data_IF_756159179847
#
_entry.id   IF_756159179847
#
_cell.length_a   1.000
_cell.length_b   1.000
_cell.length_c   1.000
_cell.angle_alpha   90.00
_cell.angle_beta   90.00
_cell.angle_gamma   90.00
#
_symmetry.space_group_name_H-M   'P 1'
#
loop_
_entity.id
_entity.type
_entity.pdbx_description
1 polymer ?
#
# COMPACT_ATOMS: atom_id res chain seq x y z
N UNK A 1 3.43 -21.12 4.18
CA UNK A 1 1.91 -21.04 3.94
C UNK A 1 1.56 -20.32 2.56
N UNK A 2 0.29 -20.62 2.23
CA UNK A 2 0.29 -19.66 0.98
C UNK A 2 -0.06 -18.30 1.52
N UNK A 3 -0.38 -17.96 2.84
CA UNK A 3 -0.79 -16.28 2.81
C UNK A 3 0.59 -15.85 3.20
N UNK A 4 1.66 -16.67 3.62
CA UNK A 4 3.03 -15.90 3.70
C UNK A 4 3.54 -15.44 2.15
N UNK A 5 3.69 -16.46 1.55
CA UNK A 5 3.86 -15.73 -0.14
C UNK A 5 2.99 -14.94 -0.43
N UNK A 6 1.30 -14.49 -0.08
CA UNK A 6 0.77 -13.14 -0.46
C UNK A 6 1.03 -12.55 -0.13
N UNK A 7 1.56 -12.33 1.33
CA UNK A 7 2.02 -11.04 2.06
C UNK A 7 2.98 -11.12 1.90
N UNK A 8 4.71 -11.41 1.60
CA UNK A 8 5.85 -11.21 1.00
C UNK A 8 5.70 -10.25 -0.45
N UNK A 9 4.85 -11.01 -1.25
CA UNK A 9 4.47 -10.40 -2.59
C UNK A 9 4.11 -9.00 -2.35
N UNK A 10 2.81 -8.97 -1.52
CA UNK A 10 2.00 -7.53 -1.54
C UNK A 10 3.52 -6.67 -0.65
N UNK A 11 3.82 -7.11 0.06
CA UNK A 11 4.70 -6.20 0.59
C UNK A 11 6.14 -5.77 -0.18
N UNK A 12 6.32 -6.54 -0.75
CA UNK A 12 7.21 -5.90 -2.31
C UNK A 12 6.47 -5.20 -3.04
N UNK A 13 5.43 -5.13 -3.69
CA UNK A 13 4.75 -4.76 -4.57
C UNK A 13 4.03 -3.40 -3.69
N UNK A 14 4.13 -3.22 -2.49
CA UNK A 14 3.60 -1.97 -2.23
C UNK A 14 5.38 -1.06 -1.84
N UNK A 15 6.60 -2.14 -2.10
CA UNK A 15 7.91 -1.22 -1.82
C UNK A 15 8.64 -1.06 -0.98
N UNK A 16 7.98 -2.31 0.29
CA UNK A 16 8.70 -2.81 1.45
C UNK A 16 10.23 -3.25 0.79
N UNK A 17 11.23 -2.65 1.46
CA UNK A 17 12.47 -3.50 0.63
C UNK A 17 13.42 -3.88 1.74
N UNK A 18 12.78 -3.89 3.07
CA UNK A 18 13.12 -4.63 4.50
C UNK A 18 12.49 -5.19 5.11
N UNK A 19 12.73 -6.40 5.53
CA UNK A 19 11.78 -7.23 6.06
C UNK A 19 12.31 -7.88 7.32
N UNK A 20 11.94 -7.81 8.79
CA UNK A 20 12.34 -8.89 9.39
C UNK A 20 11.38 -10.11 9.72
N UNK A 21 11.66 -10.96 10.06
CA UNK A 21 11.44 -12.51 10.02
C UNK A 21 11.27 -12.91 11.45
N UNK A 22 10.09 -13.38 12.44
CA UNK A 22 9.96 -13.65 13.58
C UNK A 22 9.26 -15.30 13.19
N UNK A 23 9.52 -16.42 13.28
CA UNK A 23 9.30 -17.50 13.73
C UNK A 23 8.95 -17.77 14.75
N UNK A 24 7.46 -17.88 14.75
CA UNK A 24 6.53 -18.04 15.97
C UNK A 24 6.49 -19.01 16.69
N UNK A 25 5.86 -19.28 17.85
CA UNK A 25 5.66 -20.93 18.33
C UNK A 25 6.48 -21.84 18.48
N UNK A 26 7.82 -21.33 18.69
CA UNK A 26 8.88 -22.24 19.18
C UNK A 26 8.56 -23.23 20.59
N UNK A 27 7.74 -22.48 21.65
CA UNK A 27 7.41 -23.10 22.65
C UNK A 27 6.55 -24.39 22.33
N UNK A 28 6.50 -24.90 20.67
CA UNK A 28 5.75 -25.84 20.35
C UNK A 28 6.31 -26.86 19.63
N UNK A 29 7.59 -26.54 19.26
CA UNK A 29 8.38 -27.38 18.71
C UNK A 29 9.47 -27.95 19.32
N UNK A 30 9.79 -29.19 19.12
CA UNK A 30 10.71 -29.52 20.68
C UNK A 30 12.12 -30.11 19.72
N UNK A 31 11.57 -29.86 18.58
CA UNK A 31 13.15 -30.74 17.60
C UNK A 31 13.97 -29.29 16.81
N UNK A 32 15.19 -29.20 16.96
CA UNK A 32 15.65 -27.86 16.12
C UNK A 32 16.01 -28.00 15.06
N UNK A 33 15.97 -29.74 14.68
CA UNK A 33 16.24 -29.36 13.37
C UNK A 33 14.99 -28.84 12.36
N UNK A 34 13.79 -29.17 12.79
CA UNK A 34 12.13 -28.51 12.13
C UNK A 34 12.81 -27.25 12.20
N UNK A 35 13.35 -26.44 13.07
CA UNK A 35 13.34 -24.87 13.02
C UNK A 35 14.08 -24.50 12.18
N UNK A 36 15.38 -25.47 12.34
CA UNK A 36 16.68 -24.65 11.10
C UNK A 36 15.88 -25.00 10.05
N UNK A 37 15.11 -25.70 9.34
CA UNK A 37 14.49 -26.12 7.89
C UNK A 37 13.45 -25.13 7.80
N UNK A 38 12.32 -24.51 8.59
CA UNK A 38 11.74 -23.68 8.71
C UNK A 38 12.24 -22.65 8.08
N UNK A 39 13.63 -21.92 8.96
CA UNK A 39 14.45 -21.00 8.89
C UNK A 39 15.44 -21.25 7.02
N UNK A 40 15.87 -22.23 6.91
CA UNK A 40 16.06 -22.51 5.51
C UNK A 40 14.89 -21.79 4.59
N UNK A 41 13.38 -22.96 4.31
CA UNK A 41 12.37 -22.56 3.72
C UNK A 41 12.29 -20.84 3.44
N UNK A 42 11.99 -20.04 4.57
CA UNK A 42 12.09 -18.83 4.38
C UNK A 42 12.57 -17.79 4.11
N UNK A 43 14.16 -18.31 4.25
CA UNK A 43 15.07 -17.73 3.69
C UNK A 43 15.28 -17.84 1.95
N UNK A 44 14.68 -19.15 1.46
CA UNK A 44 14.17 -19.43 -0.03
C UNK A 44 13.86 -18.15 -0.41
N UNK A 45 12.68 -18.16 0.19
CA UNK A 45 10.99 -17.54 -0.05
C UNK A 45 11.15 -16.08 0.02
N UNK A 46 12.07 -15.22 0.77
CA UNK A 46 12.53 -14.21 1.16
C UNK A 46 13.06 -13.87 -0.69
N UNK A 47 14.43 -14.80 -1.07
CA UNK A 47 14.79 -14.89 -1.78
C UNK A 47 14.49 -14.53 -3.32
N UNK A 48 13.50 -15.66 -3.54
CA UNK A 48 12.51 -15.94 -4.45
C UNK A 48 11.03 -14.39 -4.72
N UNK A 49 11.10 -13.75 -3.26
CA UNK A 49 10.10 -12.57 -3.87
C UNK A 49 10.91 -11.58 -3.78
N UNK A 50 12.53 -11.57 -4.04
CA UNK A 50 13.77 -10.22 -3.99
C UNK A 50 13.91 -9.29 -2.93
N UNK A 51 13.94 -10.53 -1.92
CA UNK A 51 14.28 -10.18 -0.90
C UNK A 51 15.74 -10.39 -0.43
N UNK A 52 16.96 -10.12 0.16
CA UNK A 52 17.87 -10.24 0.67
C UNK A 52 17.78 -11.86 1.54
N UNK A 53 17.18 -12.84 1.23
CA UNK A 53 17.35 -13.73 2.22
C UNK A 53 18.16 -14.13 3.13
N UNK A 54 19.42 -14.16 2.71
CA UNK A 54 20.73 -14.47 3.58
C UNK A 54 20.88 -12.76 4.99
N UNK A 55 20.90 -11.80 4.11
CA UNK A 55 20.89 -10.97 5.02
C UNK A 55 19.95 -10.61 5.89
N UNK A 56 18.62 -11.19 5.61
CA UNK A 56 16.94 -10.75 6.55
C UNK A 56 17.64 -11.25 7.88
N UNK A 57 17.28 -10.78 8.50
CA UNK A 57 17.28 -11.34 10.15
C UNK A 57 16.02 -11.69 10.67
N UNK A 58 16.74 -13.28 11.42
CA UNK A 58 15.30 -13.98 11.65
C UNK A 58 15.29 -14.73 12.73
N UNK A 59 14.59 -14.28 13.65
CA UNK A 59 14.04 -14.35 15.34
C UNK A 59 13.52 -15.56 15.74
N UNK A 60 13.72 -16.43 16.35
CA UNK A 60 13.05 -17.48 16.80
C UNK A 60 12.30 -17.60 18.03
N UNK A 61 11.49 -17.55 18.24
CA UNK A 61 10.69 -17.35 19.39
C UNK A 61 9.39 -17.94 19.73
N UNK A 62 8.28 -17.78 21.13
CA UNK A 62 7.27 -17.14 21.60
C UNK A 62 6.57 -16.74 21.78
N UNK A 63 6.02 -15.38 20.87
CA UNK A 63 4.98 -14.75 21.17
C UNK A 63 4.23 -14.35 22.52
N UNK A 64 3.61 -16.39 22.68
CA UNK A 64 3.23 -16.33 24.04
C UNK A 64 3.66 -16.45 24.77
N UNK A 65 4.59 -17.08 25.00
CA UNK A 65 5.66 -17.10 26.42
C UNK A 65 5.90 -15.39 26.57
N UNK A 66 6.26 -14.57 25.79
CA UNK A 66 6.72 -13.47 25.78
C UNK A 66 5.38 -12.64 26.68
N UNK A 67 4.28 -12.95 26.01
CA UNK A 67 3.09 -11.86 26.14
C UNK A 67 2.52 -12.76 28.14
N UNK A 68 2.78 -14.35 28.39
CA UNK A 68 2.86 -14.35 29.46
C UNK A 68 3.77 -14.39 30.51
N UNK A 69 4.68 -13.84 30.37
CA UNK A 69 5.92 -13.64 31.42
C UNK A 69 6.37 -14.90 31.92
N UNK A 70 6.15 -16.29 30.74
CA UNK A 70 7.08 -17.64 30.94
C UNK A 70 7.83 -17.47 30.41
N UNK A 71 9.18 -18.79 30.47
CA UNK A 71 10.10 -19.02 29.58
C UNK A 71 10.93 -17.63 28.64
N UNK A 72 11.68 -17.07 29.91
CA UNK A 72 12.36 -15.74 28.97
C UNK A 72 13.33 -15.92 28.12
N UNK A 73 13.49 -17.19 27.63
CA UNK A 73 14.54 -17.63 26.86
C UNK A 73 13.72 -17.54 25.16
N UNK A 74 12.69 -18.26 25.26
CA UNK A 74 11.85 -18.55 24.34
C UNK A 74 10.95 -16.93 23.89
N UNK A 75 10.66 -16.44 25.26
CA UNK A 75 9.86 -15.32 25.37
C UNK A 75 10.12 -13.96 25.33
N UNK A 76 10.54 -13.23 26.03
CA UNK A 76 11.06 -11.73 26.43
C UNK A 76 12.64 -11.57 25.70
N UNK A 77 13.72 -12.56 25.73
CA UNK A 77 14.72 -12.63 24.77
C UNK A 77 14.78 -12.49 23.46
N UNK A 78 13.32 -13.24 22.99
CA UNK A 78 13.69 -13.32 21.61
C UNK A 78 12.73 -12.07 21.05
N UNK A 79 11.75 -11.63 21.88
CA UNK A 79 11.17 -10.02 21.49
C UNK A 79 12.05 -8.74 21.55
N UNK A 80 13.16 -9.00 22.54
CA UNK A 80 13.69 -8.00 22.50
C UNK A 80 15.14 -8.30 21.26
N UNK A 81 15.44 -9.23 20.55
CA UNK A 81 16.38 -9.46 19.38
C UNK A 81 15.21 -9.18 18.41
N UNK A 82 13.92 -8.97 18.25
CA UNK A 82 13.06 -8.65 17.16
C UNK A 82 13.06 -7.57 17.20
N UNK A 83 13.03 -6.42 18.31
CA UNK A 83 12.93 -5.26 18.05
C UNK A 83 14.59 -4.80 18.14
N UNK A 84 15.30 -5.12 18.54
CA UNK A 84 17.38 -4.95 18.02
C UNK A 84 17.35 -5.05 16.81
N UNK A 85 16.45 -5.96 16.18
CA UNK A 85 16.68 -6.35 14.21
C UNK A 85 15.97 -5.50 13.53
N UNK A 86 14.96 -5.03 14.01
CA UNK A 86 14.06 -3.55 13.41
C UNK A 86 14.96 -2.72 13.46
N UNK A 87 15.22 -2.25 14.34
CA UNK A 87 15.87 -0.59 14.61
C UNK A 87 17.36 -0.59 13.85
N UNK A 88 18.07 -1.62 13.47
CA UNK A 88 19.08 -2.05 13.06
C UNK A 88 19.04 -2.13 11.40
N UNK A 89 18.01 -3.25 11.20
CA UNK A 89 17.72 -3.78 9.60
C UNK A 89 16.53 -3.07 8.76
N UNK A 90 15.53 -2.25 9.54
CA UNK A 90 14.29 -1.50 8.68
C UNK A 90 14.93 -0.19 8.63
N UNK A 91 15.83 0.29 7.66
CA UNK A 91 16.27 2.08 7.51
C UNK A 91 15.06 2.72 7.47
N UNK A 92 15.51 4.42 8.48
CA UNK A 92 14.79 5.49 9.14
C UNK A 92 13.86 5.93 7.08
N UNK A 93 13.04 5.74 6.40
CA UNK A 93 12.93 6.04 5.65
C UNK A 93 13.05 7.56 5.16
N UNK A 94 13.51 7.75 3.88
CA UNK A 94 13.91 9.52 3.80
C UNK A 94 12.46 9.96 3.59
N UNK A 95 12.28 10.67 4.76
CA UNK A 95 10.88 11.70 4.65
C UNK A 95 11.22 12.79 3.34
N UNK A 96 10.38 12.87 2.68
CA UNK A 96 10.34 13.55 1.16
C UNK A 96 9.81 14.79 1.78
N UNK A 97 10.02 15.51 2.74
CA UNK A 97 9.41 16.36 4.03
C UNK A 97 9.10 17.97 2.83
N UNK A 98 10.02 18.33 1.63
CA UNK A 98 10.05 18.79 0.89
C UNK A 98 9.07 19.41 0.30
N UNK A 99 8.82 17.97 -0.18
CA UNK A 99 7.27 17.93 -1.51
C UNK A 99 6.04 18.49 -0.70
N UNK A 100 5.46 18.77 -1.37
CA UNK A 100 3.71 18.96 -0.97
C UNK A 100 3.03 17.81 -0.56
N UNK A 101 2.42 17.99 0.70
CA UNK A 101 1.90 17.07 1.60
C UNK A 101 0.69 16.02 0.81
N UNK A 102 0.92 15.06 0.53
CA UNK A 102 -0.20 14.23 0.55
C UNK A 102 -0.29 12.88 1.66
N UNK A 103 -1.96 13.17 2.23
CA UNK A 103 -2.21 11.70 2.56
C UNK A 103 -3.52 11.29 2.24
N UNK A 104 -3.43 9.97 2.07
CA UNK A 104 -4.35 9.20 1.84
C UNK A 104 -5.55 9.15 2.59
N UNK A 105 -6.91 9.54 2.27
CA UNK A 105 -8.01 8.82 3.00
C UNK A 105 -8.28 7.56 3.55
N UNK A 106 -8.09 6.98 5.28
CA UNK A 106 -8.27 5.70 5.19
C UNK A 106 -9.41 5.32 5.73
N UNK A 107 -9.72 6.24 6.37
CA UNK A 107 -11.50 6.52 7.19
C UNK A 107 -11.47 8.31 7.65
N UNK A 108 -13.58 8.33 7.73
CA UNK A 108 -13.55 9.31 7.98
C UNK A 108 -14.75 9.54 9.57
N UNK A 109 -14.41 10.32 10.13
CA UNK A 109 -15.99 10.03 11.38
C UNK A 109 -15.72 11.66 11.89
N UNK A 110 -16.78 12.00 12.61
CA UNK A 110 -17.38 13.13 12.87
C UNK A 110 -17.11 12.68 14.39
N UNK A 111 -16.71 14.14 15.19
CA UNK A 111 -16.83 14.41 16.45
C UNK A 111 -17.81 15.39 16.87
N UNK A 112 -18.33 14.77 17.64
CA UNK A 112 -19.98 15.95 17.75
C UNK A 112 -19.24 17.58 18.25
N UNK A 113 -19.96 18.54 17.93
CA UNK A 113 -19.13 20.09 18.41
C UNK A 113 -17.83 20.30 17.82
N UNK A 114 -16.81 19.41 16.97
CA UNK A 114 -15.50 19.88 16.76
C UNK A 114 -15.83 19.62 15.05
N UNK A 115 -16.39 19.08 14.92
CA UNK A 115 -16.45 18.87 13.18
C UNK A 115 -15.61 16.92 12.57
N UNK A 116 -15.57 17.53 11.52
CA UNK A 116 -15.00 16.05 10.36
C UNK A 116 -13.83 15.43 10.56
N UNK A 117 -13.28 14.92 10.50
CA UNK A 117 -11.88 13.82 10.93
C UNK A 117 -11.83 12.86 9.29
N UNK A 118 -10.55 13.55 9.24
CA UNK A 118 -9.99 12.21 8.08
C UNK A 118 -8.91 11.65 9.11
N UNK A 119 -8.70 10.74 8.56
CA UNK A 119 -7.47 10.00 9.24
C UNK A 119 -6.67 9.12 8.08
N UNK A 120 -5.16 8.93 8.20
CA UNK A 120 -4.45 8.50 6.97
C UNK A 120 -3.12 8.90 7.44
N UNK A 121 -1.72 7.67 6.96
CA UNK A 121 -0.52 8.28 7.13
C UNK A 121 0.13 8.84 6.11
N UNK A 122 0.65 10.09 6.48
CA UNK A 122 0.91 11.25 5.37
C UNK A 122 2.27 10.50 4.83
N UNK A 123 2.19 10.66 3.40
CA UNK A 123 2.87 9.99 2.85
C UNK A 123 4.23 10.57 2.10
N UNK A 124 3.88 12.17 2.61
CA UNK A 124 5.33 13.10 2.17
C UNK A 124 5.13 14.07 2.89
N UNK A 125 5.61 15.15 2.57
CA UNK A 125 5.41 16.08 2.76
C UNK A 125 5.19 16.49 4.08
N UNK A 126 5.40 17.90 4.70
CA UNK A 126 4.96 18.43 6.22
C UNK A 126 2.98 19.32 6.27
N UNK A 127 2.42 18.83 6.98
CA UNK A 127 0.90 19.41 7.52
C UNK A 127 1.38 20.20 8.79
N UNK A 128 1.08 21.24 8.68
CA UNK A 128 0.64 22.55 9.58
C UNK A 128 -0.72 22.51 9.81
N UNK A 129 -1.49 22.69 11.03
CA UNK A 129 -2.18 22.90 11.65
C UNK A 129 -2.62 24.93 11.03
N UNK A 130 -4.01 25.18 10.35
CA UNK A 130 -4.50 25.95 10.00
C UNK A 130 -3.77 25.89 8.35
N UNK A 131 -3.44 25.14 7.38
CA UNK A 131 -2.64 24.38 6.11
C UNK A 131 -3.90 24.49 5.45
N UNK A 132 -4.24 25.65 4.40
CA UNK A 132 -5.29 24.67 3.28
C UNK A 132 -5.28 23.34 3.01
N UNK A 133 -5.96 22.66 2.44
CA UNK A 133 -6.00 21.19 1.68
C UNK A 133 -7.33 21.47 0.48
N UNK A 134 -6.57 20.34 -0.15
CA UNK A 134 -7.68 19.91 -1.39
C UNK A 134 -7.93 18.32 -0.95
N UNK A 135 -9.42 18.46 -1.03
CA UNK A 135 -9.42 16.35 -1.31
C UNK A 135 -10.06 16.34 -3.19
N UNK A 136 -9.19 15.12 -3.65
CA UNK A 136 -8.80 14.70 -4.41
C UNK A 136 -9.66 13.27 -4.86
N UNK A 137 -10.06 13.14 -5.76
CA UNK A 137 -10.44 11.35 -6.51
C UNK A 137 -12.29 11.58 -6.49
N UNK A 138 -12.21 10.53 -7.16
CA UNK A 138 -13.65 10.20 -7.54
C UNK A 138 -14.46 11.36 -8.22
N UNK A 139 -14.44 12.00 -8.84
CA UNK A 139 -15.09 13.36 -9.53
C UNK A 139 -15.02 14.09 -9.09
N UNK A 140 -14.42 14.32 -7.41
CA UNK A 140 -14.37 15.28 -6.76
C UNK A 140 -13.29 16.17 -6.32
N UNK A 141 -13.53 17.68 -5.61
CA UNK A 141 -12.48 18.70 -6.04
C UNK A 141 -12.86 19.35 -4.96
N UNK A 142 -12.58 19.15 -3.50
CA UNK A 142 -13.33 19.69 -2.55
C UNK A 142 -11.77 20.76 -1.81
N UNK A 143 -11.93 22.00 -1.59
CA UNK A 143 -10.82 22.85 -0.76
C UNK A 143 -11.30 23.48 0.39
N UNK A 144 -10.52 22.93 1.54
CA UNK A 144 -10.71 23.50 2.39
C UNK A 144 -9.64 23.91 3.85
N UNK A 145 -9.88 23.89 4.93
CA UNK A 145 -8.78 24.33 6.03
C UNK A 145 -8.01 23.25 7.23
N UNK A 146 -7.33 22.85 7.19
CA UNK A 146 -6.98 21.95 8.54
C UNK A 146 -6.98 22.81 9.80
N UNK A 147 -7.90 22.22 10.30
CA UNK A 147 -8.06 23.38 11.92
C UNK A 147 -7.54 22.26 13.10
N UNK A 148 -6.83 21.67 12.92
CA UNK A 148 -6.22 20.58 13.94
C UNK A 148 -5.81 19.34 13.33
N UNK A 149 -4.61 18.90 14.08
CA UNK A 149 -3.94 17.79 13.94
C UNK A 149 -3.86 17.06 15.65
N UNK A 150 -4.20 15.90 14.88
CA UNK A 150 -4.25 14.50 16.87
C UNK A 150 -3.64 13.56 15.92
N UNK A 151 -2.43 12.94 16.76
CA UNK A 151 -2.02 11.32 17.04
C UNK A 151 -2.32 11.62 18.13
N UNK A 152 -2.38 9.97 18.45
CA UNK A 152 -2.41 9.39 19.80
C UNK A 152 -3.27 9.84 21.07
N UNK A 153 -4.36 10.47 20.36
CA UNK A 153 -5.57 11.51 21.52
C UNK A 153 -4.66 13.26 21.81
N UNK A 154 -3.71 13.30 21.11
CA UNK A 154 -2.90 14.70 21.39
C UNK A 154 -3.11 14.88 20.41
N UNK A 155 -3.36 16.99 20.21
CA UNK A 155 -3.33 17.99 19.38
C UNK A 155 -1.68 18.31 19.10
N UNK A 156 -1.85 18.39 17.70
CA UNK A 156 -0.38 18.80 17.73
C UNK A 156 -0.32 19.62 16.49
N UNK A 157 0.69 20.75 16.56
CA UNK A 157 1.00 21.97 15.42
C UNK A 157 1.20 21.27 14.02
N UNK A 158 1.88 20.23 13.75
CA UNK A 158 2.55 19.88 12.83
C UNK A 158 2.28 18.35 12.77
N UNK A 159 2.11 18.02 11.58
CA UNK A 159 2.81 16.51 11.39
C UNK A 159 3.29 15.87 9.97
N UNK A 160 4.21 15.50 9.88
CA UNK A 160 5.65 15.21 9.06
C UNK A 160 5.32 13.64 8.48
N UNK A 161 5.82 13.46 7.44
CA UNK A 161 5.74 12.27 6.30
C UNK A 161 6.03 11.24 6.77
N UNK A 162 4.93 9.90 7.15
CA UNK A 162 4.95 8.61 7.92
C UNK A 162 4.50 8.78 8.85
N UNK A 163 4.17 9.60 9.56
CA UNK A 163 2.82 9.62 10.42
C UNK A 163 1.35 9.31 10.24
N UNK A 164 1.08 8.67 11.18
CA UNK A 164 -0.99 7.96 11.19
C UNK A 164 -1.32 9.12 12.11
N UNK A 165 -2.27 10.05 11.28
CA UNK A 165 -2.85 11.10 12.13
C UNK A 165 -4.10 11.21 11.72
N UNK A 166 -4.74 12.00 12.85
CA UNK A 166 -6.42 12.49 12.12
C UNK A 166 -6.32 13.93 11.78
N UNK A 167 -6.44 14.33 10.95
CA UNK A 167 -6.68 15.98 10.08
C UNK A 167 -8.13 16.32 10.26
N UNK A 168 -8.64 16.99 11.66
CA UNK A 168 -9.59 17.61 11.20
C UNK A 168 -10.18 19.22 10.28
N UNK A 169 -11.22 18.94 9.51
CA UNK A 169 -11.10 19.59 8.87
C UNK A 169 -12.76 20.66 8.62
N UNK A 170 -12.34 21.82 8.37
CA UNK A 170 -13.44 23.47 8.43
C UNK A 170 -14.42 22.65 7.38
N UNK A 171 -15.96 22.98 7.50
CA UNK A 171 -17.13 23.03 7.75
C UNK A 171 -17.14 21.94 6.30
N UNK A 172 -17.04 20.59 6.51
CA UNK A 172 -17.07 19.75 5.69
C UNK A 172 -17.97 18.40 6.65
N UNK A 173 -18.94 17.71 6.27
CA UNK A 173 -19.31 16.64 6.92
C UNK A 173 -19.11 15.47 6.25
N UNK A 174 -19.30 14.22 7.32
CA UNK A 174 -18.74 13.00 6.69
C UNK A 174 -19.09 12.61 5.28
N UNK A 175 -20.53 12.92 5.06
CA UNK A 175 -21.18 12.46 4.32
C UNK A 175 -20.18 13.07 2.45
N UNK A 176 -19.80 13.92 3.08
CA UNK A 176 -18.69 14.71 1.90
C UNK A 176 -17.15 14.31 1.21
N UNK A 177 -17.05 13.41 2.05
CA UNK A 177 -15.30 12.63 2.40
C UNK A 177 -15.63 11.15 2.46
N UNK A 178 -14.68 10.43 1.95
CA UNK A 178 -14.74 9.30 2.00
C UNK A 178 -13.24 7.92 2.20
N UNK A 179 -13.40 7.70 2.37
CA UNK A 179 -11.99 6.33 2.21
C UNK A 179 -11.25 6.67 0.37
N UNK A 180 -10.30 6.70 0.21
CA UNK A 180 -10.07 6.45 -1.24
C UNK A 180 -9.66 8.56 -1.60
N UNK A 181 -10.61 9.17 -1.47
CA UNK A 181 -9.84 10.40 -1.45
C UNK A 181 -8.63 10.94 -1.24
N UNK A 182 -7.66 11.90 -1.40
CA UNK A 182 -6.38 12.07 -0.79
C UNK A 182 -6.78 13.73 -0.83
N UNK A 183 -6.25 13.47 0.41
CA UNK A 183 -5.90 15.05 1.07
C UNK A 183 -4.25 15.47 0.54
N UNK A 184 -4.28 16.80 0.33
CA UNK A 184 -3.06 17.64 -0.74
C UNK A 184 -2.85 18.87 -0.30
N UNK A 185 -1.73 19.03 -0.83
CA UNK A 185 -1.62 20.65 -1.09
C UNK A 185 -2.28 21.66 -1.57
N UNK A 186 -3.23 22.14 -2.18
CA UNK A 186 -3.88 22.42 -3.13
C UNK A 186 -3.54 23.10 -4.48
N UNK A 187 -3.73 22.28 -5.79
CA UNK A 187 -2.85 21.99 -6.77
C UNK A 187 -1.73 21.59 -6.93
N UNK A 188 -1.26 20.98 -6.13
CA UNK A 188 -0.39 20.75 -5.99
C UNK A 188 0.01 19.17 -7.11
N UNK A 189 -1.18 18.33 -6.88
CA UNK A 189 -1.44 17.00 -7.90
C UNK A 189 -2.73 17.72 -8.33
N UNK A 190 -2.42 16.50 -9.56
CA UNK A 190 -3.77 16.39 -10.32
C UNK A 190 -4.23 14.95 -10.28
N UNK A 191 -5.76 15.07 -10.56
CA UNK A 191 -5.69 13.51 -10.51
C UNK A 191 -5.65 12.81 -12.16
N UNK A 192 -5.38 11.90 -12.54
CA UNK A 192 -5.29 11.23 -13.95
C UNK A 192 -6.31 10.26 -14.05
N UNK A 193 -6.99 9.87 -15.43
CA UNK A 193 -7.76 8.52 -15.50
C UNK A 193 -7.41 7.59 -16.64
N UNK A 194 -5.96 7.74 -17.46
CA UNK A 194 -5.27 7.17 -18.35
C UNK A 194 -4.02 7.19 -17.57
N UNK A 195 -3.49 6.12 -17.84
CA UNK A 195 -2.42 5.51 -17.43
C UNK A 195 -1.07 4.66 -18.30
N UNK A 196 -0.03 5.49 -18.40
CA UNK A 196 0.82 3.37 -18.80
C UNK A 196 1.96 3.05 -17.45
N UNK A 197 1.55 1.54 -17.29
CA UNK A 197 2.69 1.04 -16.29
C UNK A 197 3.44 -0.33 -16.66
N UNK A 198 4.66 -0.67 -16.29
CA UNK A 198 4.88 -1.51 -16.09
C UNK A 198 4.17 -2.55 -15.07
N UNK A 199 3.81 -3.82 -16.23
CA UNK A 199 2.60 -4.52 -14.74
C UNK A 199 2.95 -5.81 -14.94
N UNK A 200 3.38 -6.57 -13.82
CA UNK A 200 3.91 -8.08 -13.52
C UNK A 200 2.68 -8.76 -13.51
N UNK A 201 2.09 -9.92 -14.24
CA UNK A 201 1.01 -10.76 -14.29
C UNK A 201 1.15 -12.27 -13.23
N UNK A 202 0.58 -12.16 -12.29
CA UNK A 202 1.03 -13.06 -11.32
C UNK A 202 0.38 -14.26 -12.04
N UNK A 203 1.68 -15.12 -12.11
CA UNK A 203 1.02 -16.87 -12.19
C UNK A 203 0.49 -17.50 -11.40
N UNK A 204 0.06 -18.65 -11.73
CA UNK A 204 -0.88 -19.68 -10.84
C UNK A 204 -0.76 -19.50 -9.90
N UNK A 205 0.49 -20.28 -9.71
CA UNK A 205 1.22 -20.56 -8.32
C UNK A 205 1.60 -19.32 -7.43
N UNK A 206 1.40 -18.03 -7.96
CA UNK A 206 1.96 -17.05 -7.06
C UNK A 206 -0.05 -16.29 -6.82
N UNK A 207 -1.08 -17.57 -7.10
CA UNK A 207 -2.61 -17.05 -6.51
C UNK A 207 -2.83 -15.94 -7.77
N UNK A 208 -2.64 -15.95 -8.82
CA UNK A 208 -2.97 -15.49 -9.71
C UNK A 208 -3.96 -16.14 -10.81
N UNK A 209 -3.99 -15.66 -11.88
CA UNK A 209 -5.00 -16.03 -12.70
C UNK A 209 -4.96 -17.38 -13.15
N UNK A 210 -5.50 -18.15 -14.02
CA UNK A 210 -5.41 -19.83 -14.41
C UNK A 210 -5.46 -19.03 -16.18
N UNK A 211 -6.19 -18.26 -16.24
CA UNK A 211 -5.97 -18.11 -17.52
C UNK A 211 -5.25 -16.86 -18.15
N UNK A 212 -5.01 -16.92 -19.25
CA UNK A 212 -4.76 -15.29 -19.95
C UNK A 212 -6.14 -14.25 -20.04
N UNK A 213 -5.29 -13.18 -19.69
CA UNK A 213 -6.52 -12.25 -20.01
C UNK A 213 -6.12 -11.22 -21.36
N UNK A 214 -7.22 -10.58 -22.25
CA UNK A 214 -7.20 -9.91 -23.37
C UNK A 214 -7.17 -8.33 -23.30
N UNK A 215 -6.99 -7.40 -23.92
CA UNK A 215 -7.24 -6.26 -24.31
C UNK A 215 -8.75 -6.07 -23.85
N UNK A 216 -9.01 -4.89 -23.00
CA UNK A 216 -10.48 -4.80 -22.93
C UNK A 216 -10.72 -5.50 -21.63
N UNK A 217 -10.38 -5.85 -20.83
CA UNK A 217 -10.37 -6.59 -19.52
C UNK A 217 -10.26 -5.82 -18.51
N UNK A 218 -11.16 -5.78 -17.81
CA UNK A 218 -11.82 -4.17 -16.27
C UNK A 218 -11.48 -5.56 -15.13
N UNK A 219 -10.54 -5.15 -14.43
CA UNK A 219 -9.94 -5.13 -12.88
C UNK A 219 -10.24 -4.02 -12.12
N UNK A 220 -10.61 -4.40 -11.00
CA UNK A 220 -10.02 -3.51 -10.33
C UNK A 220 -8.71 -2.82 -9.73
N UNK A 221 -8.39 -1.27 -9.91
CA UNK A 221 -6.60 -1.32 -9.24
C UNK A 221 -7.41 -0.49 -8.27
N UNK A 222 -6.52 -0.97 -7.27
CA UNK A 222 -6.27 -0.50 -5.66
C UNK A 222 -4.64 0.15 -6.04
N UNK A 223 -4.88 0.80 -5.22
CA UNK A 223 -3.78 2.45 -5.05
C UNK A 223 -3.61 3.02 -4.11
N UNK A 224 -2.75 3.11 -3.16
CA UNK A 224 -2.92 4.33 -1.75
C UNK A 224 -3.88 3.78 -0.70
N UNK A 225 -4.93 4.48 -0.52
CA UNK A 225 -6.11 3.50 0.06
C UNK A 225 -7.37 3.62 -0.76
N UNK A 226 -7.62 4.02 -2.03
CA UNK A 226 -8.42 3.38 -3.08
C UNK A 226 -8.57 2.59 -3.68
N UNK A 227 -9.45 1.77 -4.24
CA UNK A 227 -9.65 1.01 -5.41
C UNK A 227 -11.01 1.84 -6.43
N UNK A 228 -10.54 1.35 -7.68
CA UNK A 228 -11.01 1.81 -8.82
C UNK A 228 -11.28 0.87 -10.34
N UNK A 229 -12.17 0.78 -10.54
CA UNK A 229 -12.27 -0.46 -11.87
C UNK A 229 -12.06 0.13 -13.27
N UNK A 230 -10.90 -0.14 -13.69
CA UNK A 230 -10.06 -0.23 -15.29
C UNK A 230 -10.24 -1.24 -15.93
N UNK A 231 -10.10 -0.39 -17.29
CA UNK A 231 -10.01 -1.03 -18.56
C UNK A 231 -8.59 -1.45 -18.71
N UNK A 232 -7.85 -2.50 -19.03
CA UNK A 232 -6.66 -2.66 -19.62
C UNK A 232 -6.82 -3.01 -20.92
N UNK A 233 -5.57 -1.99 -21.67
CA UNK A 233 -5.18 -2.11 -23.21
C UNK A 233 -3.91 -2.45 -22.55
N UNK A 234 -3.57 -3.93 -24.19
CA UNK A 234 -2.24 -4.48 -24.34
C UNK A 234 -1.62 -3.79 -25.70
N UNK A 235 -0.24 -3.67 -25.58
CA UNK A 235 0.78 -3.31 -26.15
C UNK A 235 -0.25 -3.92 -27.82
N UNK A 236 0.32 -2.71 -29.03
CA UNK A 236 0.20 -3.37 -30.14
C UNK A 236 0.88 -4.37 -30.59
N UNK A 237 0.22 -5.39 -31.23
CA UNK A 237 0.20 -6.62 -31.55
C UNK A 237 0.60 -7.96 -30.44
N UNK A 238 0.06 -7.63 -29.47
CA UNK A 238 0.11 -8.39 -28.67
C UNK A 238 -1.57 -8.39 -27.66
N UNK A 239 -2.21 -9.74 -28.22
CA UNK A 239 -3.40 -10.31 -27.61
C UNK A 239 -3.87 -10.78 -26.83
N UNK A 240 -2.85 -11.52 -25.85
CA UNK A 240 -3.16 -11.99 -24.87
C UNK A 240 -2.06 -11.62 -23.66
N UNK A 241 -1.88 -11.47 -22.50
CA UNK A 241 -1.25 -11.02 -21.32
C UNK A 241 -1.29 -12.02 -20.31
N UNK A 242 -0.23 -13.27 -20.31
CA UNK A 242 0.34 -14.57 -20.14
C UNK A 242 0.60 -14.41 -18.39
N UNK A 243 -0.26 -15.45 -17.65
CA UNK A 243 0.28 -15.20 -15.84
C UNK A 243 1.48 -15.59 -16.25
N UNK A 244 2.42 -14.54 -15.01
CA UNK A 244 3.81 -14.60 -14.80
C UNK A 244 4.86 -14.24 -15.46
N UNK A 245 4.08 -12.93 -17.10
CA UNK A 245 4.71 -12.63 -17.50
C UNK A 245 4.75 -10.89 -17.28
N UNK A 246 5.70 -9.81 -16.96
CA UNK A 246 5.68 -8.89 -17.14
C UNK A 246 5.56 -8.13 -18.73
N UNK A 247 4.65 -6.96 -18.69
CA UNK A 247 4.30 -6.43 -19.73
C UNK A 247 4.27 -4.71 -19.58
N UNK A 248 4.30 -3.96 -20.56
CA UNK A 248 3.44 -2.42 -20.33
C UNK A 248 2.72 -2.37 -20.69
N UNK A 249 1.41 -1.85 -20.38
CA UNK A 249 -0.05 -1.67 -20.28
C UNK A 249 -0.41 -0.40 -20.11
N UNK A 250 -1.45 0.11 -21.08
CA UNK A 250 -2.01 1.09 -20.26
C UNK A 250 -3.45 0.92 -19.87
N UNK A 251 -3.63 1.78 -19.05
CA UNK A 251 -4.80 1.17 -17.83
C UNK A 251 -5.77 2.74 -18.13
N UNK A 252 -7.18 2.47 -18.65
CA UNK A 252 -7.93 3.66 -18.33
C UNK A 252 -8.92 3.56 -17.24
N UNK A 253 -8.71 4.29 -16.10
CA UNK A 253 -9.80 4.05 -14.68
C UNK A 253 -11.39 4.14 -15.02
N UNK A 254 -12.40 4.43 -14.58
CA UNK A 254 -13.66 4.60 -14.87
C UNK A 254 -13.97 6.17 -14.03
N UNK A 255 -13.01 6.34 -13.34
CA UNK A 255 -12.92 7.92 -12.34
C UNK A 255 -11.12 8.21 -12.75
N UNK A 256 -11.24 9.28 -13.15
CA UNK A 256 -10.29 10.01 -12.06
C UNK A 256 -9.76 9.65 -10.62
N UNK A 257 -8.45 9.23 -10.43
CA UNK A 257 -7.85 9.06 -9.17
C UNK A 257 -6.65 9.62 -9.55
N UNK A 258 -6.17 9.64 -7.86
CA UNK A 258 -4.51 10.00 -7.76
C UNK A 258 -3.73 9.06 -7.98
N UNK A 259 -2.52 8.93 -9.55
CA UNK A 259 -2.10 8.51 -9.97
C UNK A 259 -0.95 9.19 -10.36
N UNK A 260 -0.01 8.92 -9.21
CA UNK A 260 1.40 9.43 -9.81
C UNK A 260 2.84 8.94 -10.71
N UNK A 261 3.46 9.38 -11.39
CA UNK A 261 4.57 8.41 -11.93
C UNK A 261 5.62 8.13 -10.56
N UNK A 262 6.16 6.69 -10.79
CA UNK A 262 6.20 5.83 -9.37
C UNK A 262 5.10 5.48 -8.84
N UNK A 263 3.97 5.37 -8.83
CA UNK A 263 3.23 5.43 -7.57
C UNK A 263 3.03 3.62 -8.13
N UNK A 264 2.70 2.84 -6.80
CA UNK A 264 2.50 1.25 -7.09
C UNK A 264 1.12 1.28 -6.79
N UNK A 265 0.19 0.40 -7.63
CA UNK A 265 -0.98 -0.27 -7.38
C UNK A 265 -0.69 -1.90 -7.90
N UNK A 266 -2.15 -2.60 -7.54
CA UNK A 266 -2.32 -3.75 -7.85
C UNK A 266 -3.43 -4.17 -8.46
N UNK A 267 -4.18 -4.83 -9.53
CA UNK A 267 -4.68 -4.91 -9.84
C UNK A 267 -5.43 -6.56 -9.63
N UNK A 268 -7.01 -6.43 -9.40
CA UNK A 268 -7.86 -7.66 -9.21
C UNK A 268 -8.72 -7.66 -9.88
N UNK A 269 -9.30 -9.32 -9.87
CA UNK A 269 -10.10 -9.80 -10.63
C UNK A 269 -10.88 -10.38 -9.22
N UNK A 270 -12.26 -10.01 -8.67
CA UNK A 270 -12.95 -10.28 -7.60
C UNK A 270 -12.25 -9.72 -6.29
N UNK A 271 -11.74 -11.11 -5.80
CA UNK A 271 -11.13 -10.44 -4.55
C UNK A 271 -9.69 -11.60 -4.51
N UNK A 272 -9.05 -11.67 -6.18
CA UNK A 272 -7.69 -12.50 -6.04
C UNK A 272 -7.21 -10.97 -6.76
N UNK A 273 -5.82 -11.14 -6.23
CA UNK A 273 -4.43 -10.57 -7.40
C UNK A 273 -4.00 -10.68 -8.14
N UNK A 274 -4.02 -10.67 -9.19
CA UNK A 274 -3.77 -11.25 -10.79
C UNK A 274 -2.72 -10.24 -11.32
N UNK A 275 -2.36 -9.22 -11.08
CA UNK A 275 -1.13 -8.24 -11.20
C UNK A 275 -0.75 -7.24 -10.49
N UNK A 276 0.66 -6.85 -10.60
CA UNK A 276 1.16 -5.38 -10.10
C UNK A 276 1.52 -4.67 -10.96
N UNK A 277 1.83 -3.53 -10.82
CA UNK A 277 1.83 -2.28 -11.58
C UNK A 277 2.89 -1.24 -10.99
N UNK A 278 3.14 -0.77 -11.63
CA UNK A 278 3.98 0.47 -11.17
C UNK A 278 3.73 1.60 -12.26
N UNK A 279 2.96 2.75 -12.02
CA UNK A 279 3.11 3.99 -12.98
C UNK A 279 4.15 4.04 -13.15
N UNK A 280 4.53 4.26 -15.18
CA UNK A 280 5.46 4.72 -15.83
C UNK A 280 5.58 6.21 -16.45
N UNK A 281 4.01 6.24 -17.02
CA UNK A 281 3.68 7.27 -17.58
C UNK A 281 2.42 8.00 -17.22
N UNK A 282 1.59 9.17 -17.82
CA UNK A 282 0.45 9.66 -17.12
C UNK A 282 -0.03 10.16 -18.76
N UNK A 283 -0.44 9.56 -19.73
CA UNK A 283 -0.68 10.37 -21.14
C UNK A 283 -2.20 10.71 -20.90
N UNK A 284 -2.16 12.02 -21.90
CA UNK A 284 -3.61 12.81 -21.96
C UNK A 284 -4.80 11.78 -22.55
N UNK A 285 -6.01 11.89 -22.28
CA UNK A 285 -6.97 11.00 -22.47
C UNK A 285 -7.18 11.48 -23.86
N UNK A 286 -7.32 10.52 -24.86
CA UNK A 286 -7.73 10.42 -26.19
C UNK A 286 -9.32 10.73 -26.60
N UNK A 287 -9.65 11.04 -27.33
CA UNK A 287 -11.21 10.61 -28.04
C UNK A 287 -11.66 9.55 -27.64
N UNK A 288 -10.73 8.53 -28.17
CA UNK A 288 -11.06 7.21 -28.50
C UNK A 288 -11.49 6.45 -26.72
N UNK A 289 -10.76 7.07 -25.76
CA UNK A 289 -10.48 6.67 -24.56
C UNK A 289 -11.92 6.85 -23.75
N UNK A 290 -12.13 8.11 -24.25
CA UNK A 290 -13.44 8.73 -23.74
C UNK A 290 -14.57 8.13 -23.98
N UNK A 291 -14.89 7.51 -25.45
CA UNK A 291 -15.84 6.99 -25.94
C UNK A 291 -16.21 5.54 -25.23
N UNK A 292 -15.03 4.94 -24.46
CA UNK A 292 -14.97 3.91 -23.93
C UNK A 292 -16.43 3.24 -22.76
N UNK A 293 -16.76 2.69 -23.43
CA UNK A 293 -18.29 1.94 -22.54
C UNK A 293 -17.84 1.19 -21.62
N UNK A 294 -18.26 1.12 -20.22
CA UNK A 294 -18.18 0.98 -19.05
C UNK A 294 -19.69 -0.38 -18.96
N UNK A 295 -19.64 -1.26 -18.80
CA UNK A 295 -20.48 -2.55 -18.22
C UNK A 295 -20.70 -2.66 -16.77
#
# INVERSE_FOLDING_TARGET
MPQTREHLLLAKQIGVEHVVVYVNKADAVQDSEMVELVELEIRELLTEFGYKGEETPVIIGSALCALEQRDPELGLKSVQKLLDAVDTHIPVPTRDLEKPFLLPVESVYSIPGRGTVVTGTLERGILKKGDECEFLGHNKNIRTVVTGIEMFHKSLERAEAGDNLGALVRGLKREDLRRGLVMAKPGSIKPHQKVEAQVYILSKEEGGRHKPFVSHFMPVMFSLTWDMACRVILPPGKELAMPGEDLKLSLILRQPMILEKGQRFTLRDGNRTIGTGLVTDTPALTEEDKNIKWS
#
